data_IF_526156998719
#
_entry.id   IF_526156998719
#
_cell.length_a   1.000
_cell.length_b   1.000
_cell.length_c   1.000
_cell.angle_alpha   90.00
_cell.angle_beta   90.00
_cell.angle_gamma   90.00
#
_symmetry.space_group_name_H-M   'P 1'
#
loop_
_entity.id
_entity.type
_entity.pdbx_description
1 polymer ?
#
# COMPACT_ATOMS: atom_id res chain seq x y z
N UNK A 1 20.03 -75.70 -31.15
CA UNK A 1 20.91 -75.27 -31.99
C UNK A 1 20.67 -73.80 -32.63
N UNK A 2 21.69 -72.84 -31.89
CA UNK A 2 21.83 -71.29 -32.58
C UNK A 2 20.41 -70.61 -32.13
N UNK A 3 20.36 -69.12 -31.37
CA UNK A 3 19.90 -68.33 -31.62
C UNK A 3 19.41 -67.21 -32.80
N UNK A 4 18.55 -66.39 -33.23
CA UNK A 4 18.96 -64.68 -32.70
C UNK A 4 17.77 -64.05 -33.01
N UNK A 5 17.67 -62.87 -31.79
CA UNK A 5 17.19 -61.56 -31.85
C UNK A 5 15.55 -61.30 -32.61
N UNK A 6 15.14 -60.22 -32.10
CA UNK A 6 14.19 -59.38 -32.87
C UNK A 6 13.10 -58.76 -31.82
N UNK A 7 14.01 -57.20 -31.56
CA UNK A 7 13.22 -56.72 -30.51
C UNK A 7 11.41 -55.95 -30.88
N UNK A 8 10.87 -55.69 -30.21
CA UNK A 8 9.61 -54.37 -30.21
C UNK A 8 9.01 -54.84 -29.36
N UNK A 9 9.72 -53.47 -28.00
CA UNK A 9 9.51 -52.55 -27.07
C UNK A 9 7.86 -51.55 -27.00
N UNK A 10 7.06 -51.74 -25.84
CA UNK A 10 6.37 -50.65 -25.44
C UNK A 10 5.19 -51.35 -24.36
N UNK A 11 5.55 -51.09 -23.18
CA UNK A 11 4.75 -51.41 -22.01
C UNK A 11 5.21 -49.91 -21.43
N UNK A 12 4.07 -49.07 -21.09
CA UNK A 12 3.30 -48.06 -20.10
C UNK A 12 3.46 -48.86 -18.70
N UNK A 13 3.88 -47.77 -17.87
CA UNK A 13 3.22 -48.00 -16.22
C UNK A 13 4.16 -46.92 -15.83
N UNK A 14 3.92 -46.55 -14.28
CA UNK A 14 4.43 -45.75 -13.30
C UNK A 14 3.32 -44.43 -13.13
N UNK A 15 2.47 -44.59 -12.33
CA UNK A 15 2.02 -45.05 -10.98
C UNK A 15 3.06 -44.50 -10.03
N UNK A 16 2.67 -43.36 -9.55
CA UNK A 16 3.35 -42.26 -8.69
C UNK A 16 2.46 -43.15 -7.08
N UNK A 17 3.82 -43.24 -6.66
CA UNK A 17 3.40 -43.95 -5.11
C UNK A 17 3.97 -42.73 -4.35
N UNK A 18 3.25 -42.18 -2.81
CA UNK A 18 4.49 -42.30 -1.78
C UNK A 18 5.74 -41.57 -1.49
N UNK A 19 5.63 -40.61 -0.70
CA UNK A 19 6.40 -39.97 0.27
C UNK A 19 6.16 -39.49 1.54
N UNK A 20 5.91 -39.87 2.37
CA UNK A 20 6.11 -39.04 3.92
C UNK A 20 7.69 -39.17 3.94
N UNK A 21 8.53 -37.89 4.61
CA UNK A 21 9.60 -37.74 5.63
C UNK A 21 9.34 -36.68 6.27
N UNK A 22 9.10 -36.74 7.43
CA UNK A 22 10.04 -36.60 8.37
C UNK A 22 9.43 -34.97 9.08
N UNK A 23 8.66 -34.95 9.71
CA UNK A 23 8.82 -33.98 10.88
C UNK A 23 10.06 -33.84 11.70
N UNK A 24 11.13 -32.34 11.17
CA UNK A 24 12.07 -31.89 12.40
C UNK A 24 11.86 -30.46 12.69
N UNK A 25 11.85 -30.42 14.24
CA UNK A 25 11.82 -29.60 14.92
C UNK A 25 12.24 -28.23 14.76
N UNK A 26 11.63 -27.31 14.82
CA UNK A 26 12.61 -26.39 14.11
C UNK A 26 12.82 -25.56 15.46
N UNK A 27 13.91 -25.51 16.54
CA UNK A 27 14.74 -24.80 17.21
C UNK A 27 14.97 -23.84 16.93
N UNK A 28 14.25 -23.29 18.41
CA UNK A 28 14.78 -21.30 18.04
C UNK A 28 15.82 -21.03 18.16
N UNK A 29 15.66 -20.21 17.17
CA UNK A 29 17.10 -19.01 16.51
C UNK A 29 16.30 -17.67 17.09
N UNK A 30 16.47 -17.50 18.08
CA UNK A 30 15.79 -15.88 18.80
C UNK A 30 17.22 -15.05 17.95
N UNK A 31 16.56 -15.12 16.81
CA UNK A 31 17.95 -13.89 16.10
C UNK A 31 17.96 -12.34 17.04
N UNK A 32 18.81 -11.48 17.14
CA UNK A 32 18.67 -10.51 17.86
C UNK A 32 18.32 -9.77 16.16
N UNK A 33 17.07 -9.41 15.89
CA UNK A 33 16.64 -8.42 14.88
C UNK A 33 17.43 -7.16 15.54
N UNK A 34 18.54 -6.56 14.39
CA UNK A 34 19.00 -5.33 14.21
C UNK A 34 17.34 -4.52 13.82
N UNK A 35 16.86 -4.20 14.47
CA UNK A 35 15.73 -2.50 14.24
C UNK A 35 15.90 -2.67 12.82
N UNK A 36 15.26 -2.46 12.05
CA UNK A 36 15.37 -2.36 10.71
C UNK A 36 15.54 -0.56 10.78
N UNK A 37 16.06 0.05 10.19
CA UNK A 37 15.79 1.87 10.55
C UNK A 37 14.63 2.10 10.20
N UNK A 38 14.17 2.95 10.87
CA UNK A 38 12.58 3.07 10.88
C UNK A 38 12.62 3.92 9.76
N UNK A 39 11.51 3.60 8.69
CA UNK A 39 11.70 4.54 7.28
C UNK A 39 10.75 6.03 7.49
N UNK A 40 11.96 7.13 7.19
CA UNK A 40 11.71 8.35 7.64
C UNK A 40 11.44 8.65 6.33
N UNK A 41 10.10 9.15 6.00
CA UNK A 41 8.93 9.74 4.78
C UNK A 41 10.94 10.72 4.11
N UNK A 42 11.31 10.97 2.83
CA UNK A 42 12.17 11.98 2.64
C UNK A 42 11.73 13.35 2.57
N UNK A 43 9.96 13.65 3.72
CA UNK A 43 10.51 14.95 3.53
C UNK A 43 11.35 15.46 4.69
N UNK A 44 12.58 16.00 4.64
CA UNK A 44 13.24 16.69 5.02
C UNK A 44 12.89 18.26 5.04
N UNK A 45 11.66 18.36 4.00
CA UNK A 45 10.79 19.60 4.08
C UNK A 45 9.90 20.36 4.98
N UNK A 46 10.23 21.31 5.44
CA UNK A 46 9.85 21.92 7.09
C UNK A 46 8.21 22.65 6.40
N UNK A 47 7.74 22.40 5.22
CA UNK A 47 6.36 22.41 5.02
C UNK A 47 5.45 21.30 4.34
N UNK A 48 5.86 20.10 5.13
CA UNK A 48 4.70 19.52 5.14
C UNK A 48 3.17 19.78 6.14
N UNK A 49 2.56 20.24 5.07
CA UNK A 49 1.58 20.15 5.70
C UNK A 49 0.08 19.34 6.43
N UNK A 50 -0.80 19.60 7.28
CA UNK A 50 -1.30 18.57 7.51
C UNK A 50 -2.65 19.52 7.80
N UNK A 51 -3.45 19.24 7.09
CA UNK A 51 -5.34 19.53 7.01
C UNK A 51 -6.35 18.81 7.71
N UNK A 52 -7.14 18.93 8.20
CA UNK A 52 -8.59 18.38 8.05
C UNK A 52 -9.31 18.41 6.72
N UNK A 53 -10.03 17.32 6.91
CA UNK A 53 -10.78 17.25 5.49
C UNK A 53 -11.95 18.51 5.03
N UNK A 54 -12.00 19.52 6.32
CA UNK A 54 -12.60 20.68 6.07
C UNK A 54 -12.12 21.73 6.00
N UNK A 55 -10.64 21.70 5.70
CA UNK A 55 -9.91 22.55 5.30
C UNK A 55 -9.44 22.90 4.37
N UNK A 56 -10.12 22.78 3.39
CA UNK A 56 -9.37 22.62 2.31
C UNK A 56 -9.08 23.87 1.52
N UNK A 57 -9.77 25.01 2.30
CA UNK A 57 -9.78 25.95 1.61
C UNK A 57 -7.92 26.96 1.74
N UNK A 58 -7.48 26.54 2.71
CA UNK A 58 -5.88 26.67 2.65
C UNK A 58 -5.34 26.31 2.07
N UNK A 59 -5.26 25.42 1.25
CA UNK A 59 -4.80 24.65 0.21
C UNK A 59 -4.56 25.48 -1.35
N UNK A 60 -2.84 25.53 -1.60
CA UNK A 60 -2.93 26.63 -3.01
C UNK A 60 -2.75 25.12 -4.21
N UNK A 61 -2.91 25.98 -5.08
CA UNK A 61 -3.13 25.44 -6.92
C UNK A 61 -1.76 24.82 -7.12
N UNK A 62 -0.84 23.96 -6.14
CA UNK A 62 0.43 23.84 -6.70
C UNK A 62 0.46 22.26 -6.69
N UNK A 63 1.32 21.93 -7.78
CA UNK A 63 2.07 20.29 -8.03
C UNK A 63 2.69 19.96 -6.40
N UNK A 64 2.15 18.79 -6.20
CA UNK A 64 2.76 18.03 -5.40
C UNK A 64 2.70 16.23 -4.72
N UNK A 65 2.71 15.45 -3.42
CA UNK A 65 2.52 14.78 -3.31
C UNK A 65 1.51 14.66 -1.86
N UNK A 66 0.66 13.54 -1.85
CA UNK A 66 -0.35 13.63 -0.69
C UNK A 66 -0.60 12.11 -0.38
N UNK A 67 -1.18 12.32 0.93
CA UNK A 67 -1.02 11.07 1.35
C UNK A 67 -2.67 11.34 2.34
N UNK A 68 -3.85 10.67 1.94
CA UNK A 68 -4.88 10.57 3.07
C UNK A 68 -5.12 9.74 4.28
N UNK A 69 -5.67 10.30 5.32
CA UNK A 69 -6.00 9.70 6.38
C UNK A 69 -7.39 8.92 6.13
N UNK A 70 -7.15 8.03 6.19
CA UNK A 70 -8.68 7.55 5.94
C UNK A 70 -8.94 6.97 7.71
N UNK A 71 -9.99 6.42 7.84
CA UNK A 71 -10.81 5.55 9.12
C UNK A 71 -12.27 4.63 8.31
N UNK A 72 -11.89 3.87 8.26
CA UNK A 72 -13.26 2.87 8.16
C UNK A 72 -13.11 2.21 9.81
N UNK A 73 -14.57 2.57 10.40
CA UNK A 73 -15.27 2.18 11.51
C UNK A 73 -16.10 0.94 11.90
N UNK A 74 -15.97 0.27 10.45
CA UNK A 74 -16.64 -1.10 9.50
C UNK A 74 -15.88 -1.88 9.29
N UNK A 75 -16.05 -3.15 8.95
CA UNK A 75 -15.68 -4.18 8.05
C UNK A 75 -17.00 -4.26 6.91
N UNK A 76 -16.24 -4.52 6.31
CA UNK A 76 -17.09 -4.96 5.02
C UNK A 76 -16.43 -5.85 3.54
N UNK A 77 -16.62 -5.58 2.76
CA UNK A 77 -15.97 -5.80 1.21
C UNK A 77 -16.39 -5.12 -0.16
N UNK A 78 -15.42 -4.38 -0.29
CA UNK A 78 -15.50 -3.73 -1.73
C UNK A 78 -15.28 -4.03 -2.67
N UNK A 79 -15.83 -4.08 -4.23
CA UNK A 79 -15.10 -4.46 -5.47
C UNK A 79 -14.38 -3.19 -6.02
N UNK A 80 -14.02 -3.15 -6.23
CA UNK A 80 -13.07 -2.08 -6.92
C UNK A 80 -12.27 -2.34 -8.37
N UNK A 81 -13.05 -1.88 -9.32
CA UNK A 81 -13.03 -2.02 -10.53
C UNK A 81 -12.32 -3.46 -11.27
N UNK A 82 -11.48 -3.39 -11.52
CA UNK A 82 -10.71 -4.73 -11.87
C UNK A 82 -9.72 -5.37 -11.03
N UNK A 83 -9.18 -4.57 -10.16
CA UNK A 83 -8.51 -5.16 -8.75
C UNK A 83 -9.19 -6.28 -7.92
N UNK A 84 -10.57 -6.25 -8.42
CA UNK A 84 -11.46 -7.52 -7.80
C UNK A 84 -11.97 -6.63 -6.10
N UNK A 85 -12.33 -8.17 -5.22
CA UNK A 85 -12.75 -7.83 -4.03
C UNK A 85 -11.54 -7.45 -3.27
N UNK A 86 -12.18 -6.46 -2.33
CA UNK A 86 -11.32 -6.03 -1.06
C UNK A 86 -11.52 -6.10 0.18
N UNK A 87 -11.64 -6.70 1.28
CA UNK A 87 -12.10 -7.18 2.77
C UNK A 87 -11.80 -5.40 3.62
N UNK A 88 -12.52 -4.80 3.78
CA UNK A 88 -12.43 -3.61 4.86
C UNK A 88 -12.23 -3.98 6.11
N UNK A 89 -11.66 -3.94 6.91
CA UNK A 89 -11.33 -4.13 8.78
C UNK A 89 -11.25 -2.93 9.16
N UNK A 90 -12.12 -2.58 10.22
CA UNK A 90 -12.40 -1.60 10.88
C UNK A 90 -10.51 -0.74 11.32
N UNK A 91 -10.23 0.33 10.82
CA UNK A 91 -9.27 0.88 11.42
C UNK A 91 -8.65 1.96 10.52
N UNK A 92 -7.53 1.97 10.02
CA UNK A 92 -7.12 3.36 9.14
C UNK A 92 -6.58 2.78 8.27
N UNK A 93 -6.55 3.44 7.19
CA UNK A 93 -5.70 3.28 6.04
C UNK A 93 -5.45 4.99 5.50
N UNK A 94 -4.08 4.85 4.85
CA UNK A 94 -3.03 5.60 4.63
C UNK A 94 -3.19 5.56 2.69
N UNK A 95 -3.78 6.40 1.70
CA UNK A 95 -3.75 6.61 0.51
C UNK A 95 -2.51 7.40 -0.15
N UNK A 96 -1.62 7.37 -0.73
CA UNK A 96 -0.61 7.70 -1.43
C UNK A 96 -0.77 8.43 -2.74
N UNK A 97 -0.93 9.60 -3.08
CA UNK A 97 -1.09 10.11 -4.59
C UNK A 97 -0.35 10.77 -4.51
N UNK A 98 -0.21 11.79 -5.94
CA UNK A 98 0.46 12.60 -6.50
C UNK A 98 -0.45 13.57 -7.27
N UNK A 99 -0.22 15.45 -7.79
CA UNK A 99 -1.24 16.02 -8.22
C UNK A 99 -0.43 17.30 -9.07
N UNK A 100 0.12 16.37 -10.13
CA UNK A 100 0.67 17.35 -11.42
C UNK A 100 0.36 18.00 -12.51
N UNK A 101 -1.26 17.25 -12.51
CA UNK A 101 -2.48 18.23 -13.38
C UNK A 101 -2.71 19.30 -12.75
N UNK A 102 -3.65 20.56 -13.43
CA UNK A 102 -4.33 21.61 -13.15
C UNK A 102 -4.97 21.40 -12.01
N UNK A 103 -4.87 22.78 -11.59
CA UNK A 103 -5.17 23.11 -10.14
C UNK A 103 -4.61 21.97 -8.59
N UNK A 104 -3.54 21.32 -9.49
CA UNK A 104 -2.80 20.35 -8.33
C UNK A 104 -3.07 19.94 -7.45
N UNK A 105 -2.59 19.79 -5.67
CA UNK A 105 -3.11 19.41 -4.85
C UNK A 105 -4.13 19.66 -4.16
N UNK A 106 -4.75 21.23 -4.51
CA UNK A 106 -5.90 21.53 -3.83
C UNK A 106 -6.90 21.17 -4.81
N UNK A 107 -6.89 20.81 -5.98
CA UNK A 107 -8.01 20.65 -7.29
C UNK A 107 -7.86 18.91 -7.02
N UNK A 108 -7.30 18.51 -6.99
CA UNK A 108 -7.46 16.49 -6.19
C UNK A 108 -7.53 16.37 -5.09
N UNK A 109 -6.99 17.01 -4.05
CA UNK A 109 -7.80 16.83 -2.22
C UNK A 109 -8.92 17.44 -2.91
N UNK A 110 -9.96 18.45 -3.59
CA UNK A 110 -11.23 18.89 -3.65
C UNK A 110 -11.89 17.65 -4.31
N UNK A 111 -11.19 17.15 -5.17
CA UNK A 111 -12.66 15.92 -5.58
C UNK A 111 -12.08 14.20 -4.64
N UNK A 112 -11.13 14.20 -3.73
CA UNK A 112 -10.91 13.35 -2.81
C UNK A 112 -11.67 13.60 -1.48
N UNK A 113 -12.02 14.96 -1.29
CA UNK A 113 -13.39 15.28 -0.20
C UNK A 113 -14.25 15.64 -0.34
N UNK A 114 -15.10 15.51 -1.64
CA UNK A 114 -16.11 15.61 -2.38
C UNK A 114 -16.77 13.81 -1.92
N UNK A 115 -18.15 14.02 -1.87
CA UNK A 115 -19.16 12.68 -1.51
C UNK A 115 -18.95 11.83 -3.10
N UNK A 116 -18.58 10.27 -2.94
CA UNK A 116 -18.16 9.36 -4.14
C UNK A 116 -19.95 9.18 -4.69
N UNK A 117 -20.50 9.93 -5.88
CA UNK A 117 -21.99 9.65 -6.63
C UNK A 117 -21.61 8.31 -7.68
N UNK A 118 -20.15 8.53 -7.82
CA UNK A 118 -19.91 7.74 -9.30
C UNK A 118 -18.36 7.05 -9.19
N UNK A 119 -17.82 5.79 -8.41
CA UNK A 119 -16.34 5.63 -8.50
C UNK A 119 -15.30 5.63 -9.42
N UNK A 120 -14.59 6.20 -9.38
CA UNK A 120 -13.70 6.34 -10.52
C UNK A 120 -12.44 5.80 -10.66
N UNK A 121 -11.86 6.24 -9.61
CA UNK A 121 -10.44 5.78 -8.89
C UNK A 121 -10.71 4.86 -7.77
N UNK A 122 -9.73 3.97 -7.43
CA UNK A 122 -9.71 3.11 -6.89
C UNK A 122 -9.84 3.86 -5.50
N UNK A 123 -9.76 4.55 -4.91
CA UNK A 123 -10.16 5.14 -3.54
C UNK A 123 -11.31 5.78 -3.55
N UNK A 124 -11.97 5.96 -4.70
CA UNK A 124 -13.18 6.89 -4.46
C UNK A 124 -14.26 4.78 -4.42
N UNK A 125 -13.89 4.18 -4.54
CA UNK A 125 -14.54 3.27 -4.12
C UNK A 125 -14.23 3.03 -2.06
N UNK A 126 -12.98 2.81 -1.84
CA UNK A 126 -12.75 3.25 -0.46
C UNK A 126 -13.62 4.27 0.39
N UNK A 127 -13.31 5.31 -0.09
CA UNK A 127 -14.34 6.22 0.37
C UNK A 127 -15.71 5.60 0.79
N UNK A 128 -16.50 4.59 -0.08
CA UNK A 128 -17.32 4.34 0.27
C UNK A 128 -17.58 3.89 1.75
N UNK A 129 -16.73 3.04 2.27
CA UNK A 129 -16.70 2.32 3.36
C UNK A 129 -15.90 3.09 4.63
N UNK A 130 -15.04 3.87 4.51
CA UNK A 130 -14.21 4.75 4.94
C UNK A 130 -13.74 6.11 4.75
N UNK A 131 -13.74 7.05 5.72
CA UNK A 131 -13.74 8.85 5.76
C UNK A 131 -12.71 9.27 6.18
N UNK A 132 -12.31 10.36 5.17
CA UNK A 132 -11.29 11.10 5.37
C UNK A 132 -11.54 11.98 6.04
N UNK A 133 -10.37 11.70 7.23
CA UNK A 133 -9.88 12.50 8.30
C UNK A 133 -9.21 13.06 8.68
N UNK A 134 -7.82 13.44 7.53
CA UNK A 134 -6.84 14.31 7.90
C UNK A 134 -6.12 13.99 6.06
N UNK A 135 -5.64 15.02 5.89
CA UNK A 135 -4.48 15.01 4.81
C UNK A 135 -3.29 15.61 4.65
N UNK A 136 -2.13 15.28 4.28
CA UNK A 136 -0.94 15.19 4.23
C UNK A 136 -0.28 15.58 3.00
N UNK A 137 0.65 16.36 2.99
CA UNK A 137 0.99 16.83 1.66
C UNK A 137 2.39 17.70 1.71
N UNK A 138 2.93 17.65 0.70
CA UNK A 138 4.49 18.73 0.32
C UNK A 138 3.87 18.67 -1.22
N UNK A 139 4.01 20.47 -1.24
CA UNK A 139 4.28 21.15 -2.59
C UNK A 139 5.74 20.55 -3.36
N UNK A 140 5.97 20.29 -4.19
CA UNK A 140 7.13 20.55 -5.18
C UNK A 140 6.41 19.53 -7.02
N UNK A 141 7.85 20.04 -7.36
CA UNK A 141 7.91 19.98 -8.94
C UNK A 141 8.05 18.45 -9.24
N UNK A 142 8.47 17.61 -8.49
CA UNK A 142 9.11 16.03 -8.68
C UNK A 142 7.67 15.29 -7.38
N UNK A 143 7.37 13.79 -8.05
CA UNK A 143 6.41 13.24 -7.63
C UNK A 143 7.41 12.95 -6.11
N UNK A 144 7.09 12.13 -5.15
CA UNK A 144 7.30 11.51 -4.07
C UNK A 144 6.60 10.70 -3.80
N UNK A 145 5.89 10.55 -4.55
CA UNK A 145 4.93 9.20 -4.17
C UNK A 145 5.46 7.77 -4.37
N UNK A 146 6.61 7.29 -4.70
CA UNK A 146 7.04 5.92 -4.36
C UNK A 146 7.55 6.14 -2.92
N UNK A 147 8.60 7.15 -2.50
CA UNK A 147 9.48 7.70 -1.83
C UNK A 147 8.53 7.13 -0.25
N UNK A 148 7.22 8.12 -0.74
CA UNK A 148 6.02 8.01 0.63
C UNK A 148 5.70 6.81 0.55
N UNK A 149 5.58 6.00 0.08
CA UNK A 149 4.94 4.48 -0.35
C UNK A 149 6.04 3.70 0.28
N UNK A 150 7.09 3.63 0.09
CA UNK A 150 8.17 2.77 0.56
C UNK A 150 8.36 2.59 2.11
N UNK A 151 7.86 4.48 2.60
CA UNK A 151 7.87 4.59 4.06
C UNK A 151 7.16 4.18 4.79
N UNK A 152 5.62 3.99 4.08
CA UNK A 152 4.65 3.69 4.39
C UNK A 152 4.60 2.20 4.92
N UNK A 153 5.18 1.49 3.71
CA UNK A 153 5.32 -0.10 3.42
C UNK A 153 5.83 -0.66 4.94
N UNK A 154 6.74 0.39 4.91
CA UNK A 154 8.15 -0.05 5.94
C UNK A 154 7.78 0.16 7.23
N UNK A 155 6.44 0.96 7.91
CA UNK A 155 6.13 1.27 9.44
C UNK A 155 5.96 0.18 9.58
N UNK A 156 5.96 -0.04 10.97
CA UNK A 156 5.34 -0.80 12.32
C UNK A 156 3.68 -0.56 12.12
N UNK A 157 3.49 -1.79 11.72
CA UNK A 157 2.03 -2.12 12.13
C UNK A 157 1.41 -2.10 10.73
N UNK A 158 1.82 -1.58 9.39
CA UNK A 158 1.42 -1.39 8.12
C UNK A 158 1.17 -3.11 7.44
N UNK A 159 0.33 -2.87 6.98
CA UNK A 159 0.17 -3.53 5.95
C UNK A 159 -1.00 -3.68 4.67
N UNK A 160 -0.44 -4.11 3.45
CA UNK A 160 -1.07 -3.74 2.19
C UNK A 160 -2.08 -4.92 2.49
N UNK A 161 -3.80 -3.64 2.02
CA UNK A 161 -4.73 -4.71 2.05
C UNK A 161 -4.94 -5.02 0.66
N UNK A 162 -4.74 -4.32 -0.57
CA UNK A 162 -4.46 -4.94 -1.71
C UNK A 162 -3.60 -4.76 -2.64
N UNK A 163 -2.92 -5.59 -3.09
CA UNK A 163 -1.37 -5.38 -3.72
C UNK A 163 -2.27 -4.63 -5.42
N UNK A 164 -1.85 -3.44 -5.98
CA UNK A 164 -1.93 -3.17 -7.28
C UNK A 164 -3.15 -1.85 -7.13
N UNK A 165 -3.02 -1.86 -5.59
CA UNK A 165 -3.97 -0.19 -5.62
C UNK A 165 -3.48 1.02 -5.91
N UNK A 166 -3.67 1.66 -6.84
CA UNK A 166 -3.62 3.18 -6.83
C UNK A 166 -2.16 2.90 -7.84
N UNK A 167 -1.33 1.81 -7.69
CA UNK A 167 0.13 2.04 -8.66
C UNK A 167 0.30 1.17 -9.69
N UNK A 168 -1.18 1.64 -10.50
CA UNK A 168 -1.26 1.00 -12.01
C UNK A 168 -0.45 1.51 -13.07
N UNK A 169 0.43 2.47 -12.97
CA UNK A 169 1.36 3.36 -13.83
C UNK A 169 2.38 2.86 -13.44
N UNK A 170 2.86 2.11 -11.68
CA UNK A 170 4.31 1.99 -11.20
C UNK A 170 4.38 0.84 -10.96
N UNK A 171 6.10 0.26 -9.89
CA UNK A 171 6.50 -0.33 -9.71
C UNK A 171 5.68 -1.19 -8.74
N UNK A 172 5.16 0.06 -7.50
CA UNK A 172 4.80 -0.50 -6.44
C UNK A 172 4.15 -1.30 -6.22
N UNK A 173 3.69 -1.82 -4.81
CA UNK A 173 2.83 -3.12 -5.23
C UNK A 173 1.98 -2.66 -4.70
N UNK A 174 1.88 -1.28 -3.44
CA UNK A 174 0.26 -0.69 -3.86
C UNK A 174 0.44 0.83 -3.06
N UNK A 175 -0.48 1.51 -3.35
CA UNK A 175 -0.18 2.99 -2.41
C UNK A 175 -1.09 3.37 -1.31
N UNK A 176 -1.68 1.50 -1.31
CA UNK A 176 -2.80 1.60 -0.36
C UNK A 176 -2.02 0.94 1.56
N UNK A 177 -2.42 1.11 2.49
CA UNK A 177 -1.33 0.70 3.50
C UNK A 177 -2.40 1.03 4.39
N UNK A 178 -2.50 -0.55 5.34
CA UNK A 178 -3.96 -0.35 6.44
C UNK A 178 -3.06 -0.38 7.92
N UNK A 179 -3.18 0.25 8.97
CA UNK A 179 -2.58 0.24 10.07
C UNK A 179 -4.30 0.00 11.09
N UNK A 180 -4.14 -1.01 12.48
CA UNK A 180 -5.25 -1.14 12.90
C UNK A 180 -5.60 0.01 14.26
N UNK A 181 -4.33 1.11 14.39
CA UNK A 181 -4.02 1.97 15.40
C UNK A 181 -3.68 3.02 14.27
N UNK A 182 -4.39 4.29 14.43
CA UNK A 182 -3.85 5.74 13.62
C UNK A 182 -2.34 6.26 13.67
N UNK A 183 -2.17 6.33 12.36
CA UNK A 183 -0.32 6.23 11.66
C UNK A 183 0.03 7.82 12.46
N UNK A 184 1.67 7.32 13.21
CA UNK A 184 2.04 8.93 13.84
C UNK A 184 1.94 9.79 12.86
N UNK A 185 1.58 10.71 12.88
CA UNK A 185 1.99 12.17 12.42
C UNK A 185 3.65 12.58 12.20
N UNK A 186 4.40 11.77 12.92
CA UNK A 186 6.02 11.86 13.35
C UNK A 186 6.70 12.03 11.56
N UNK A 187 6.02 11.31 10.95
CA UNK A 187 6.89 10.99 9.66
C UNK A 187 6.62 12.29 9.09
N UNK A 188 5.99 13.30 8.67
CA UNK A 188 6.16 14.83 8.95
C UNK A 188 6.85 15.67 9.71
N UNK A 189 7.43 15.88 10.67
CA UNK A 189 8.29 16.53 11.41
C UNK A 189 9.20 15.67 12.29
N UNK A 190 10.02 15.33 11.41
CA UNK A 190 12.02 15.25 11.95
C UNK A 190 12.23 16.24 11.54
N UNK A 191 12.57 17.27 12.88
CA UNK A 191 12.71 18.39 13.26
C UNK A 191 14.23 17.83 13.82
N UNK A 192 15.32 18.33 13.36
CA UNK A 192 16.78 18.52 13.90
C UNK A 192 17.20 17.16 14.71
N UNK A 193 18.08 16.67 13.50
CA UNK A 193 19.85 16.33 14.66
C UNK A 193 20.88 16.56 13.13
N UNK A 194 21.16 17.87 12.93
CA UNK A 194 22.56 17.62 12.60
C UNK A 194 22.97 18.59 13.53
N UNK A 195 23.99 18.39 14.44
CA UNK A 195 25.30 18.88 14.75
C UNK A 195 26.43 17.63 14.47
#
# INVERSE_FOLDING_TARGET
MVAISGCGASRGKVQCSRFSCLKTAVSRAVGNRKEAPRPVLPTHDPLAKIIRSNELNAVESSPGTYALILRSPTEGVIRIGRLGNMQIKPGWYVYVGSAFGPGGVRARLAHHIRPVQRPHWHIDYLKTLAVVEEVWFVYGQTSQEHAWSECFAGMRGASLPMAGFGSSDCHCESHLFYFKKRPPKKLLTAHRAIV
#
